data_IF_890697702035
#
_entry.id   IF_890697702035
#
_cell.length_a   1.000
_cell.length_b   1.000
_cell.length_c   1.000
_cell.angle_alpha   90.00
_cell.angle_beta   90.00
_cell.angle_gamma   90.00
#
_symmetry.space_group_name_H-M   'P 1'
#
loop_
_entity.id
_entity.type
_entity.pdbx_description
1 polymer ?
#
# COMPACT_ATOMS: atom_id res chain seq x y z
N UNK A 1 -11.80 -7.91 -8.82
CA UNK A 1 -11.50 -6.97 -9.37
C UNK A 1 -10.64 -6.91 -10.99
N UNK A 2 -10.57 -5.92 -11.81
CA UNK A 2 -9.70 -5.99 -13.29
C UNK A 2 -8.58 -5.39 -12.80
N UNK A 3 -7.37 -5.69 -13.61
CA UNK A 3 -6.29 -5.32 -12.99
C UNK A 3 -6.44 -4.03 -13.49
N UNK A 4 -7.31 -3.34 -14.40
CA UNK A 4 -7.28 -1.77 -14.54
C UNK A 4 -7.70 -1.75 -13.36
N UNK A 5 -9.28 -1.86 -12.51
CA UNK A 5 -10.12 -1.17 -11.39
C UNK A 5 -9.23 -0.86 -10.33
N UNK A 6 -8.14 -1.95 -10.01
CA UNK A 6 -7.32 -2.13 -8.76
C UNK A 6 -6.22 -0.96 -9.10
N UNK A 7 -5.57 -0.84 -10.31
CA UNK A 7 -4.90 0.52 -10.29
C UNK A 7 -5.48 1.52 -10.43
N UNK A 8 -6.72 2.40 -10.95
CA UNK A 8 -7.39 3.17 -10.76
C UNK A 8 -7.53 3.43 -9.45
N UNK A 9 -7.76 2.37 -8.39
CA UNK A 9 -7.91 2.76 -7.12
C UNK A 9 -6.73 3.02 -5.97
N UNK A 10 -5.16 2.04 -6.71
CA UNK A 10 -3.98 2.69 -6.46
C UNK A 10 -3.83 4.22 -6.25
N UNK A 11 -3.97 4.34 -7.75
CA UNK A 11 -3.62 5.74 -8.58
C UNK A 11 -4.35 7.01 -7.57
N UNK A 12 -5.67 6.46 -7.21
CA UNK A 12 -6.54 7.71 -6.87
C UNK A 12 -6.22 7.58 -4.96
N UNK A 13 -5.78 6.70 -4.25
CA UNK A 13 -5.40 6.96 -3.24
C UNK A 13 -4.10 7.37 -3.09
N UNK A 14 -3.26 7.46 -3.98
CA UNK A 14 -1.35 7.65 -4.11
C UNK A 14 -2.01 9.34 -4.10
N UNK A 15 -2.79 9.94 -5.23
CA UNK A 15 -3.00 11.30 -5.32
C UNK A 15 -3.38 11.92 -4.00
N UNK A 16 -4.13 10.99 -3.44
CA UNK A 16 -4.98 11.75 -2.14
C UNK A 16 -3.79 12.21 -1.07
N UNK A 17 -2.96 11.26 -1.14
CA UNK A 17 -2.03 11.17 -0.26
C UNK A 17 -0.79 12.27 -0.67
N UNK A 18 -0.55 12.24 -1.52
CA UNK A 18 0.95 13.15 -2.28
C UNK A 18 -0.12 14.62 -1.95
N UNK A 19 -1.15 14.89 -2.56
CA UNK A 19 -1.73 15.85 -1.87
C UNK A 19 -2.08 16.48 -0.52
N UNK A 20 -1.56 15.80 -0.20
CA UNK A 20 -1.22 16.01 1.88
C UNK A 20 0.27 16.60 2.16
N UNK A 21 1.24 16.36 0.71
CA UNK A 21 2.47 16.61 0.80
C UNK A 21 3.26 15.30 1.47
N UNK A 22 2.92 14.14 1.22
CA UNK A 22 3.19 12.89 1.63
C UNK A 22 3.39 11.95 0.28
N UNK A 23 4.41 11.15 0.39
CA UNK A 23 4.85 10.41 -0.55
C UNK A 23 3.97 8.77 0.13
N UNK A 24 3.58 7.74 -0.85
CA UNK A 24 3.65 5.95 -1.00
C UNK A 24 4.76 5.50 -1.11
N UNK A 25 5.54 4.94 -0.66
CA UNK A 25 6.67 3.91 -1.02
C UNK A 25 6.31 2.93 -1.77
N UNK A 26 7.53 2.75 -2.74
CA UNK A 26 6.79 1.41 -3.83
C UNK A 26 6.28 0.26 -2.97
N UNK A 27 7.32 -0.28 -1.77
CA UNK A 27 7.06 -0.94 -0.68
C UNK A 27 5.43 -1.27 -0.54
N UNK A 28 4.71 0.13 -0.24
CA UNK A 28 3.53 -0.43 0.45
C UNK A 28 2.76 -0.30 -0.84
N UNK A 29 2.88 0.29 -1.90
CA UNK A 29 2.23 0.48 -3.17
C UNK A 29 2.25 -1.36 -3.50
N UNK A 30 3.18 -2.03 -3.77
CA UNK A 30 3.68 -3.74 -3.92
C UNK A 30 3.20 -4.67 -2.88
N UNK A 31 3.11 -4.12 -1.89
CA UNK A 31 2.29 -4.75 -0.37
C UNK A 31 0.66 -4.65 -0.58
N UNK A 32 0.70 -3.38 -0.87
CA UNK A 32 -1.17 -3.36 -1.32
C UNK A 32 -1.49 -3.90 -2.06
N UNK A 33 -1.07 -3.72 -3.31
CA UNK A 33 -1.03 -4.84 -4.55
C UNK A 33 -1.52 -6.25 -4.03
N UNK A 34 -0.48 -6.63 -3.54
CA UNK A 34 -0.39 -8.25 -2.99
C UNK A 34 -1.93 -8.57 -2.28
N UNK A 35 -2.01 -7.92 -1.14
CA UNK A 35 -3.19 -7.90 -0.44
C UNK A 35 -4.71 -7.93 -0.95
N UNK A 36 -4.76 -6.89 -2.31
CA UNK A 36 -6.12 -6.87 -2.82
C UNK A 36 -6.09 -7.75 -3.81
N UNK A 37 -4.62 -8.46 -4.22
CA UNK A 37 -4.78 -9.82 -5.20
C UNK A 37 -4.86 -10.48 -4.46
N UNK A 38 -5.72 -10.65 -2.99
CA UNK A 38 -5.58 -11.95 -2.12
C UNK A 38 -4.10 -12.74 -2.10
N UNK A 39 -3.06 -12.28 -2.65
CA UNK A 39 -1.22 -12.69 -2.01
C UNK A 39 -1.15 -12.81 -1.43
N UNK A 40 -1.42 -12.05 -0.59
CA UNK A 40 -1.23 -11.95 1.36
C UNK A 40 -2.78 -11.74 2.45
N UNK A 41 -2.60 -12.12 3.31
CA UNK A 41 -3.69 -11.77 4.49
C UNK A 41 -3.91 -10.54 4.97
N UNK A 42 -4.72 -9.79 5.33
CA UNK A 42 -4.57 -8.80 5.73
C UNK A 42 -3.96 -8.91 7.37
N UNK A 43 -4.01 -9.79 8.41
CA UNK A 43 -2.54 -9.80 9.11
C UNK A 43 -1.16 -10.15 8.83
N UNK A 44 -1.07 -10.30 7.88
CA UNK A 44 0.09 -10.68 7.29
C UNK A 44 0.75 -8.93 6.64
N UNK A 45 -0.37 -8.37 6.26
CA UNK A 45 0.14 -7.12 5.68
C UNK A 45 0.17 -6.02 6.86
N UNK A 46 -0.67 -6.18 7.83
CA UNK A 46 -0.47 -5.41 9.10
C UNK A 46 0.90 -5.71 9.74
N UNK A 47 1.66 -7.27 9.74
CA UNK A 47 2.56 -7.28 10.24
C UNK A 47 3.66 -6.64 9.31
N UNK A 48 3.87 -6.33 8.12
CA UNK A 48 4.95 -6.28 7.00
C UNK A 48 5.04 -4.78 7.19
N UNK A 49 3.45 -3.71 7.31
CA UNK A 49 3.51 -2.25 7.37
C UNK A 49 3.92 -2.15 8.84
N UNK A 50 3.75 -2.71 9.85
CA UNK A 50 3.86 -2.34 11.67
C UNK A 50 5.30 -2.18 11.45
N UNK A 51 5.95 -3.60 10.84
CA UNK A 51 7.62 -3.63 11.12
C UNK A 51 8.19 -3.12 10.55
N UNK A 52 7.81 -2.43 9.06
CA UNK A 52 8.63 -1.63 8.34
C UNK A 52 8.57 -0.15 8.61
N UNK A 53 7.31 0.06 9.46
CA UNK A 53 7.66 1.65 10.31
C UNK A 53 8.61 1.64 12.13
N UNK A 54 8.57 0.44 12.32
CA UNK A 54 9.40 0.09 13.05
C UNK A 54 10.93 0.60 12.82
N UNK A 55 11.54 -0.07 11.77
CA UNK A 55 12.61 -0.33 11.38
C UNK A 55 12.79 1.50 10.65
N UNK A 56 12.11 2.20 10.54
CA UNK A 56 12.25 3.42 9.82
C UNK A 56 11.80 4.67 10.67
N UNK A 57 12.19 4.23 12.11
CA UNK A 57 12.52 5.19 12.95
C UNK A 57 11.62 6.64 13.37
N UNK A 58 10.16 6.61 13.99
CA UNK A 58 9.95 7.88 14.37
C UNK A 58 10.46 7.70 15.98
#
# INVERSE_FOLDING_TARGET
>A
MSNSALQRAMDNAEASVNMEGLEVSDYSKELCRKLMRKEITFDEYLKRVVAGAVTNGI
#
